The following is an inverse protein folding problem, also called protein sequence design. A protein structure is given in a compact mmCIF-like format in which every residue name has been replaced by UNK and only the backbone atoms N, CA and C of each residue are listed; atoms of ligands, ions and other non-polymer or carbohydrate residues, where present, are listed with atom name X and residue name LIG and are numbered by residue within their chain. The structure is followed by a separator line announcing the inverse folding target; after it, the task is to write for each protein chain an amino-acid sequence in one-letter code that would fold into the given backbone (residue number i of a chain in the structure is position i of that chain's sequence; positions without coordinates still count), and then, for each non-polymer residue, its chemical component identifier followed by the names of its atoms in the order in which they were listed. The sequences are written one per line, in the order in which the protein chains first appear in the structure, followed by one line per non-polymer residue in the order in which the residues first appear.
data_IF_919474687716
#
_entry.id   IF_919474687716
#
_cell.length_a   1.000
_cell.length_b   1.000
_cell.length_c   1.000
_cell.angle_alpha   90.00
_cell.angle_beta   90.00
_cell.angle_gamma   90.00
#
_symmetry.space_group_name_H-M   'P 1'
#
loop_
_entity.id
_entity.type
_entity.pdbx_description
1 polymer ?
#
# COMPACT_ATOMS: atom_id res chain seq x y z
N UNK A 1 37.52 -5.38 2.24
CA UNK A 1 36.51 -4.17 2.78
C UNK A 1 35.62 -4.77 1.77
N UNK A 2 34.47 -5.55 1.83
CA UNK A 2 33.70 -5.30 0.46
C UNK A 2 32.44 -4.02 1.06
N UNK A 3 32.43 -3.64 0.04
CA UNK A 3 31.03 -2.49 0.08
C UNK A 3 30.17 -3.21 0.67
N UNK A 4 29.60 -3.12 1.89
CA UNK A 4 27.72 -3.31 1.84
C UNK A 4 26.73 -2.44 0.79
N UNK A 5 26.56 -3.26 -0.11
CA UNK A 5 25.68 -2.97 -0.91
C UNK A 5 24.45 -2.28 -0.53
N UNK A 6 24.29 -0.92 -0.37
CA UNK A 6 22.81 -0.25 -0.12
C UNK A 6 22.19 -0.99 -0.46
N UNK A 7 21.18 -1.64 0.19
CA UNK A 7 20.12 -1.98 0.26
C UNK A 7 19.32 -1.24 -1.47
N UNK A 8 18.12 -1.69 -2.03
CA UNK A 8 17.41 -1.19 -2.84
C UNK A 8 16.74 0.18 -2.59
N UNK A 9 17.01 1.36 -3.06
CA UNK A 9 16.36 2.63 -2.93
C UNK A 9 14.82 2.51 -3.35
N UNK A 10 14.27 2.73 -2.27
CA UNK A 10 12.42 2.79 -2.75
C UNK A 10 11.69 4.33 -2.58
N UNK A 11 11.00 4.32 -3.56
CA UNK A 11 10.40 5.66 -3.58
C UNK A 11 9.09 5.25 -3.42
N UNK A 12 8.32 5.20 -2.06
CA UNK A 12 6.58 5.36 -1.94
C UNK A 12 5.79 6.21 -1.92
N UNK A 13 4.57 6.22 -2.64
CA UNK A 13 4.12 7.38 -3.60
C UNK A 13 2.39 6.93 -3.33
N UNK A 14 1.51 7.92 -3.15
CA UNK A 14 0.14 7.72 -3.31
C UNK A 14 -0.38 7.13 -4.73
N UNK A 15 0.41 7.26 -5.95
CA UNK A 15 0.08 6.88 -6.87
C UNK A 15 1.15 6.38 -8.34
N UNK A 16 1.79 5.17 -7.66
CA UNK A 16 2.76 4.41 -8.08
C UNK A 16 2.77 4.38 -9.87
N UNK A 17 1.84 4.04 -10.43
CA UNK A 17 1.45 3.93 -11.65
C UNK A 17 1.66 5.15 -12.45
N UNK A 18 1.28 6.33 -11.72
CA UNK A 18 1.00 7.56 -12.55
C UNK A 18 2.81 8.10 -12.48
N UNK A 19 3.85 7.82 -11.37
CA UNK A 19 5.08 8.06 -11.17
C UNK A 19 6.43 7.48 -11.87
N UNK A 20 5.55 5.93 -12.13
CA UNK A 20 6.70 5.11 -12.60
C UNK A 20 7.37 5.63 -14.09
N UNK A 21 7.10 6.06 -14.65
CA UNK A 21 7.30 6.79 -16.30
C UNK A 21 8.42 7.86 -16.02
N UNK A 22 8.09 8.57 -14.70
CA UNK A 22 8.72 9.88 -14.54
C UNK A 22 10.02 9.45 -13.47
N UNK A 23 9.83 8.05 -12.26
CA UNK A 23 11.05 8.04 -11.47
C UNK A 23 11.78 6.94 -12.42
N UNK A 24 11.28 6.56 -13.67
CA UNK A 24 12.09 5.18 -14.70
C UNK A 24 13.13 6.39 -15.13
N UNK A 25 12.42 7.72 -15.90
CA UNK A 25 13.29 8.69 -16.92
C UNK A 25 14.47 9.33 -16.01
N UNK A 26 13.84 9.82 -14.29
CA UNK A 26 15.19 10.17 -13.72
C UNK A 26 16.45 9.18 -12.92
N UNK A 27 15.59 8.05 -12.57
CA UNK A 27 16.54 7.37 -12.12
C UNK A 27 16.69 5.64 -12.35
N UNK A 28 16.23 5.71 -13.62
CA UNK A 28 16.50 4.61 -14.39
C UNK A 28 16.04 3.63 -13.51
N UNK A 29 16.38 2.22 -13.28
CA UNK A 29 16.27 0.86 -12.67
C UNK A 29 17.19 1.02 -11.12
N UNK A 30 17.44 2.16 -10.99
CA UNK A 30 18.35 2.77 -9.31
C UNK A 30 17.28 2.92 -8.71
N UNK A 31 15.94 2.77 -8.46
CA UNK A 31 14.96 3.62 -7.59
C UNK A 31 13.56 2.29 -7.79
N UNK A 32 12.98 1.45 -6.93
CA UNK A 32 12.17 0.75 -6.80
C UNK A 32 10.71 1.91 -6.71
N UNK A 33 9.52 1.57 -7.03
CA UNK A 33 8.41 2.55 -6.65
C UNK A 33 7.33 1.16 -6.19
N UNK A 34 6.88 2.00 -5.43
CA UNK A 34 6.08 1.48 -4.16
C UNK A 34 4.56 2.17 -4.07
N UNK A 35 3.58 1.57 -3.87
CA UNK A 35 2.46 2.16 -3.33
C UNK A 35 2.29 2.52 -2.32
N UNK A 36 1.68 3.37 -1.54
CA UNK A 36 1.65 3.66 -0.41
C UNK A 36 -0.24 2.84 0.38
N UNK A 37 0.52 1.84 1.34
CA UNK A 37 -0.65 0.95 2.25
C UNK A 37 -1.71 2.38 2.33
N UNK A 38 -1.61 3.40 3.24
CA UNK A 38 -2.61 4.70 3.57
C UNK A 38 -3.66 4.92 2.27
N UNK A 39 -2.85 5.23 1.52
CA UNK A 39 -3.22 5.85 0.15
C UNK A 39 -4.56 4.43 -0.78
N UNK A 40 -3.72 3.54 -0.96
CA UNK A 40 -4.79 2.12 -1.11
C UNK A 40 -6.51 1.93 -0.39
N UNK A 41 -6.05 1.89 0.90
CA UNK A 41 -7.21 1.73 1.92
C UNK A 41 -8.03 3.20 1.46
N UNK A 42 -7.71 4.54 1.59
CA UNK A 42 -8.54 5.58 1.42
C UNK A 42 -8.91 6.02 0.08
N UNK A 43 -8.39 5.12 -1.16
CA UNK A 43 -9.01 5.27 -2.36
C UNK A 43 -10.42 3.88 -1.87
N UNK A 44 -10.09 2.69 -1.25
CA UNK A 44 -11.44 2.32 -1.22
C UNK A 44 -12.68 2.81 -0.08
N UNK A 45 -12.23 3.37 1.26
CA UNK A 45 -12.75 3.58 1.77
C UNK A 45 -13.81 4.83 1.62
N UNK A 46 -12.93 6.15 0.67
CA UNK A 46 -13.55 7.08 0.08
C UNK A 46 -14.82 6.80 -0.91
N UNK A 47 -14.80 5.81 -1.42
CA UNK A 47 -15.95 4.59 -2.45
C UNK A 47 -17.04 4.22 -1.43
N UNK A 48 -17.33 4.46 -0.19
CA UNK A 48 -17.72 4.48 0.79
C UNK A 48 -18.87 5.64 1.60
N UNK A 49 -20.28 5.19 1.78
CA UNK A 49 -20.63 6.07 2.00
C UNK A 49 -20.80 6.34 3.31
N UNK A 50 -21.19 5.59 4.46
CA UNK A 50 -21.06 5.54 5.71
C UNK A 50 -19.90 5.34 6.36
N UNK A 51 -19.84 6.30 7.60
CA UNK A 51 -18.65 5.98 8.23
C UNK A 51 -18.10 4.86 9.28
N UNK A 52 -19.59 4.17 9.41
CA UNK A 52 -19.19 2.84 10.30
C UNK A 52 -18.65 1.40 8.97
N UNK A 53 -19.18 1.59 8.23
CA UNK A 53 -18.35 0.87 7.07
C UNK A 53 -17.38 1.18 6.70
N UNK A 54 -17.04 2.74 6.51
CA UNK A 54 -15.67 3.13 6.08
C UNK A 54 -15.01 2.77 7.13
N UNK A 55 -14.57 3.44 8.63
CA UNK A 55 -14.30 2.82 9.80
C UNK A 55 -13.47 0.82 9.85
N UNK A 56 -14.64 0.27 10.12
CA UNK A 56 -14.84 -1.03 9.55
C UNK A 56 -13.72 -1.48 8.38
N UNK A 57 -13.86 -1.28 7.05
CA UNK A 57 -12.84 -1.21 5.93
C UNK A 57 -12.01 -1.39 6.08
N UNK A 58 -11.49 0.16 6.41
CA UNK A 58 -9.97 0.74 7.02
C UNK A 58 -9.65 -0.31 7.83
N UNK A 59 -10.47 -1.09 8.89
CA UNK A 59 -9.38 -2.10 9.84
C UNK A 59 -8.98 -3.46 9.09
N UNK A 60 -10.71 -3.60 7.93
CA UNK A 60 -10.09 -5.11 7.21
C UNK A 60 -9.09 -4.86 6.52
N UNK A 61 -9.15 -3.80 5.37
CA UNK A 61 -8.00 -3.46 4.28
C UNK A 61 -6.59 -3.35 4.99
N UNK A 62 -6.08 -2.67 6.05
CA UNK A 62 -5.18 -2.65 7.16
C UNK A 62 -5.11 -4.27 7.84
N UNK A 63 -5.31 -4.88 8.12
CA UNK A 63 -5.02 -6.56 8.32
C UNK A 63 -5.37 -7.60 7.36
N UNK A 64 -5.80 -6.87 5.95
CA UNK A 64 -5.25 -7.70 4.57
C UNK A 64 -3.84 -7.06 4.00
N UNK A 65 -3.22 -6.06 4.27
CA UNK A 65 -2.00 -5.68 3.89
C UNK A 65 -1.40 -6.01 4.92
N UNK A 66 -1.54 -5.86 6.12
CA UNK A 66 -0.13 -6.11 7.30
C UNK A 66 -0.41 -7.39 7.65
N UNK A 67 0.69 -8.65 8.13
CA UNK A 67 0.69 -9.07 9.31
C UNK A 67 0.97 -8.89 10.54
N UNK A 68 0.47 -9.66 11.49
CA UNK A 68 0.18 -9.43 13.06
C UNK A 68 1.64 -9.41 13.83
N UNK A 69 3.07 -9.09 12.94
CA UNK A 69 3.67 -8.31 13.26
C UNK A 69 3.78 -7.26 12.79
N UNK A 70 3.12 -6.77 11.70
CA UNK A 70 2.64 -5.16 11.15
C UNK A 70 4.32 -5.14 10.14
N UNK A 71 4.88 -6.20 9.25
CA UNK A 71 4.80 -5.99 8.30
C UNK A 71 4.19 -6.35 7.08
N UNK A 72 4.30 -5.76 5.87
CA UNK A 72 3.41 -5.99 4.87
C UNK A 72 3.48 -7.35 3.90
N UNK A 73 2.38 -7.89 3.76
CA UNK A 73 2.67 -9.09 3.68
C UNK A 73 2.68 -9.52 2.27
N UNK A 74 3.34 -10.70 1.66
CA UNK A 74 3.50 -10.84 0.63
C UNK A 74 2.77 -10.68 -0.48
N UNK A 75 2.94 -10.10 -2.04
CA UNK A 75 1.50 -10.15 -2.77
C UNK A 75 0.43 -11.28 -3.28
N UNK A 76 0.89 -12.54 -2.88
CA UNK A 76 -0.29 -13.67 -3.37
C UNK A 76 -1.25 -13.08 -1.69
N UNK A 77 -0.89 -13.55 -0.89
CA UNK A 77 -1.55 -13.08 0.86
C UNK A 77 -2.33 -12.07 0.40
N UNK A 78 -1.36 -11.14 0.39
CA UNK A 78 -2.15 -9.76 0.54
C UNK A 78 -3.58 -9.74 -0.88
N UNK A 79 -2.80 -10.14 -1.93
CA UNK A 79 -4.23 -10.34 -2.94
C UNK A 79 -5.39 -10.96 -2.58
N UNK A 80 -4.64 -11.73 -2.27
CA UNK A 80 -5.86 -13.28 -1.60
C UNK A 80 -6.90 -12.05 -1.01
N UNK A 81 -6.64 -11.51 0.14
CA UNK A 81 -6.99 -11.16 1.69
C UNK A 81 -7.84 -9.90 1.22
N UNK A 82 -6.68 -9.02 0.55
CA UNK A 82 -7.98 -8.27 0.05
C UNK A 82 -9.02 -8.09 -1.20
N UNK A 83 -9.17 -9.19 -1.82
CA UNK A 83 -10.17 -9.17 -2.95
C UNK A 83 -11.30 -10.36 -1.73
N UNK A 84 -10.79 -10.69 -0.90
CA UNK A 84 -12.35 -11.23 0.02
C UNK A 84 -13.05 -10.43 0.74
N UNK A 85 -11.76 -9.07 1.18
CA UNK A 85 -12.70 -8.17 2.03
C UNK A 85 -13.31 -7.47 1.02
N UNK A 86 -13.30 -6.80 -0.27
CA UNK A 86 -14.04 -6.12 -0.74
C UNK A 86 -15.23 -7.41 -1.45
N UNK A 87 -15.18 -8.16 -1.77
CA UNK A 87 -16.37 -9.00 -1.92
C UNK A 87 -17.35 -9.15 -0.74
N UNK A 88 -16.69 -8.89 0.27
CA UNK A 88 -17.55 -9.04 1.29
C UNK A 88 -18.33 -7.97 1.61
N UNK A 89 -17.76 -6.82 1.17
CA UNK A 89 -18.27 -5.31 1.25
C UNK A 89 -19.73 -5.61 0.93
N UNK A 90 -20.81 -5.05 1.33
CA UNK A 90 -22.35 -4.79 1.16
C UNK A 90 -22.06 -3.57 0.12
N UNK A 91 -22.53 -4.18 -1.43
CA UNK A 91 -22.87 -3.17 -2.76
C UNK A 91 -23.40 -2.01 -2.27
N UNK A 92 -24.43 -2.29 -1.63
CA UNK A 92 -25.39 -1.17 -0.98
C UNK A 92 -24.97 -0.02 0.04
N UNK A 93 -23.66 -0.16 0.22
CA UNK A 93 -22.47 0.68 1.41
C UNK A 93 -21.85 1.50 -0.28
N UNK A 94 -21.51 1.19 -0.95
CA UNK A 94 -20.87 1.81 -2.13
C UNK A 94 -21.48 2.95 -3.20
N UNK A 95 -21.09 3.87 -3.20
CA UNK A 95 -21.36 5.13 -3.50
C UNK A 95 -21.31 5.57 -4.58
N UNK A 96 -20.08 4.78 -5.10
CA UNK A 96 -19.78 5.00 -6.70
C UNK A 96 -20.52 4.38 -7.43
N UNK A 97 -20.51 4.14 -9.19
CA UNK A 97 -20.83 3.48 -10.15
C UNK A 97 -20.23 2.25 -9.97
N UNK A 98 -21.32 1.53 -10.29
CA UNK A 98 -20.70 -0.09 -10.32
C UNK A 98 -19.23 -0.04 -11.47
N UNK A 99 -18.92 0.36 -11.95
CA UNK A 99 -17.66 0.10 -12.79
C UNK A 99 -16.93 1.20 -12.65
N UNK A 100 -16.71 2.09 -11.73
CA UNK A 100 -15.81 2.86 -11.48
C UNK A 100 -15.32 1.95 -9.98
N UNK A 101 -16.39 1.11 -8.83
CA UNK A 101 -15.78 0.30 -8.27
C UNK A 101 -14.59 -0.77 -8.63
N UNK A 102 -15.58 -1.61 -9.61
CA UNK A 102 -15.07 -2.51 -10.38
C UNK A 102 -13.68 -2.04 -10.90
N UNK A 103 -13.57 -1.10 -11.89
CA UNK A 103 -12.08 -0.30 -12.45
C UNK A 103 -11.34 0.00 -11.31
N UNK A 104 -11.02 0.17 -10.20
CA UNK A 104 -10.51 0.46 -8.60
C UNK A 104 -10.16 -0.93 -8.66
N UNK A 105 -10.80 -1.42 -7.67
CA UNK A 105 -10.61 -2.52 -7.44
C UNK A 105 -9.19 -3.68 -8.43
N UNK A 106 -9.91 -3.88 -9.62
CA UNK A 106 -9.12 -4.19 -10.84
C UNK A 106 -7.33 -4.12 -10.69
N UNK A 107 -7.45 -2.39 -10.88
CA UNK A 107 -6.23 -1.75 -10.56
C UNK A 107 -5.74 -2.09 -9.58
N UNK A 108 -5.92 -1.82 -8.45
CA UNK A 108 -5.37 -1.63 -6.96
C UNK A 108 -4.90 -3.63 -7.10
N UNK A 109 -5.81 -4.57 -6.96
CA UNK A 109 -5.00 -5.86 -7.26
C UNK A 109 -4.22 -6.57 -8.14
N UNK A 110 -3.99 -5.31 -9.40
CA UNK A 110 -3.00 -5.55 -10.69
C UNK A 110 -2.23 -5.30 -9.67
N UNK A 111 -1.79 -3.91 -9.07
CA UNK A 111 -0.72 -3.63 -8.22
C UNK A 111 -0.12 -4.12 -7.65
N UNK A 112 -1.07 -4.93 -6.21
CA UNK A 112 -0.65 -5.77 -5.14
C UNK A 112 0.03 -7.10 -5.93
N UNK A 113 -0.64 -7.46 -7.04
CA UNK A 113 0.24 -8.40 -7.33
C UNK A 113 1.27 -8.27 -8.08
N UNK A 114 1.78 -7.18 -8.52
CA UNK A 114 3.26 -7.02 -9.31
C UNK A 114 4.24 -6.60 -7.93
N UNK A 115 3.56 -6.35 -6.73
CA UNK A 115 4.50 -6.36 -5.47
C UNK A 115 4.73 -4.52 -5.04
N UNK A 116 4.19 -3.98 -6.13
CA UNK A 116 3.93 -2.77 -5.42
C UNK A 116 3.55 -2.24 -4.14
N UNK A 117 2.78 -2.93 -3.03
CA UNK A 117 2.58 -3.05 -2.13
C UNK A 117 3.33 -3.91 -1.20
N UNK A 118 4.29 -4.31 -1.55
CA UNK A 118 5.41 -5.21 -0.64
C UNK A 118 6.63 -4.75 -0.93
N UNK A 119 7.82 -5.05 0.60
CA UNK A 119 8.92 -4.72 0.61
C UNK A 119 9.55 -6.07 1.41
N UNK A 120 10.21 -6.25 1.08
CA UNK A 120 10.83 -7.99 1.54
C UNK A 120 11.86 -7.35 2.60
N UNK A 121 12.49 -6.17 2.53
CA UNK A 121 13.35 -5.96 3.53
C UNK A 121 12.73 -4.43 4.40
N UNK A 122 11.88 -4.12 5.43
CA UNK A 122 11.59 -2.68 5.91
C UNK A 122 12.32 -2.19 6.77
N UNK A 123 13.72 -3.16 6.98
CA UNK A 123 14.66 -2.74 7.83
C UNK A 123 16.17 -2.06 6.83
N UNK A 124 16.29 -0.58 7.41
CA UNK A 124 17.88 -0.40 7.09
C UNK A 124 18.17 0.36 8.16
N UNK A 125 19.81 0.41 8.16
CA UNK A 125 20.54 1.08 8.71
C UNK A 125 20.49 2.44 8.19
N UNK A 126 20.64 3.81 9.16
CA UNK A 126 20.40 4.66 8.98
C UNK A 126 21.62 5.08 10.03
N UNK A 127 22.75 6.14 9.72
CA UNK A 127 23.50 6.51 10.56
C UNK A 127 23.92 5.64 12.01
N UNK A 128 23.87 4.21 11.59
CA UNK A 128 23.82 3.43 12.96
C UNK A 128 23.11 2.77 13.78
N UNK A 129 21.57 3.12 13.14
CA UNK A 129 20.29 2.30 13.91
C UNK A 129 19.61 2.12 12.98
N UNK A 130 18.93 1.23 13.27
CA UNK A 130 17.81 0.33 12.60
C UNK A 130 16.65 1.85 12.10
N UNK A 131 16.45 1.94 10.97
CA UNK A 131 15.13 2.60 10.56
C UNK A 131 14.12 1.76 9.97
N UNK A 132 12.80 1.49 10.33
CA UNK A 132 12.07 0.22 9.40
C UNK A 132 11.36 1.51 8.69
N UNK A 133 11.12 1.50 7.59
CA UNK A 133 10.53 2.21 6.36
C UNK A 133 9.20 1.87 6.78
N UNK A 134 8.00 2.23 7.94
CA UNK A 134 6.84 1.69 7.78
C UNK A 134 6.04 3.50 7.38
N UNK A 135 6.15 3.54 6.26
CA UNK A 135 5.74 4.53 5.55
C UNK A 135 6.57 6.49 5.15
N UNK A 136 5.78 6.35 3.50
CA UNK A 136 6.32 8.41 3.62
C UNK A 136 5.26 8.80 3.42
N UNK A 137 3.76 8.29 4.22
CA UNK A 137 2.59 9.04 4.22
C UNK A 137 3.09 9.67 5.42
N UNK A 138 3.07 11.07 5.12
CA UNK A 138 2.94 11.88 6.44
C UNK A 138 1.94 11.67 7.66
N UNK A 139 0.71 11.11 7.30
CA UNK A 139 -0.01 11.03 8.25
C UNK A 139 -0.22 9.34 9.00
N UNK A 140 0.60 8.82 8.43
CA UNK A 140 0.97 7.87 9.66
C UNK A 140 2.05 7.99 10.64
N UNK A 141 3.33 8.75 10.43
CA UNK A 141 4.21 9.30 11.37
C UNK A 141 3.28 10.56 12.16
N UNK A 142 2.25 11.01 11.90
CA UNK A 142 1.40 11.72 13.13
C UNK A 142 0.39 10.76 13.44
N UNK A 143 -0.03 9.64 12.83
CA UNK A 143 -1.20 9.15 13.80
C UNK A 143 -1.13 7.67 14.15
N UNK A 144 0.72 7.67 14.61
CA UNK A 144 0.74 6.70 15.94
C UNK A 144 0.83 7.28 17.38
N UNK A 145 0.22 8.58 16.99
CA UNK A 145 -0.05 9.09 18.85
C UNK A 145 -1.33 9.06 18.55
N UNK A 146 -2.50 7.95 18.59
CA UNK A 146 -3.60 8.01 19.49
C UNK A 146 -3.63 6.68 19.54
#
# INVERSE_FOLDING_TARGET
MGNASDGPRICVCDNANANRNVIERVFGNGVEIKQDPFHVITRFTDKVSDSSTKRWLAGQLSAAIYDVQRNLRPPEDCEHRLAATLKALDPTAISVKQSEWEGCVASNLAQVRRGDLYVAESQYTEAGGEVRVISTSQLEAIHSKL
#
